data_IF_493999373501
#
_entry.id   IF_493999373501
#
_cell.length_a   1.000
_cell.length_b   1.000
_cell.length_c   1.000
_cell.angle_alpha   90.00
_cell.angle_beta   90.00
_cell.angle_gamma   90.00
#
_symmetry.space_group_name_H-M   'P 1'
#
loop_
_entity.id
_entity.type
_entity.pdbx_description
1 polymer ?
#
# COMPACT_ATOMS: atom_id res chain seq x y z
N UNK A 1 -0.64 12.22 -19.74
CA UNK A 1 0.66 11.43 -19.08
C UNK A 1 0.53 12.13 -17.39
N UNK A 2 0.85 13.24 -17.44
CA UNK A 2 1.00 13.67 -16.24
C UNK A 2 0.00 13.66 -14.97
N UNK A 3 -1.36 14.01 -15.43
CA UNK A 3 -2.12 13.87 -14.57
C UNK A 3 -2.49 12.28 -13.64
N UNK A 4 -1.95 11.26 -14.29
CA UNK A 4 -2.06 10.19 -13.85
C UNK A 4 -0.54 9.27 -12.99
N UNK A 5 0.10 10.10 -13.79
CA UNK A 5 1.42 10.16 -12.54
C UNK A 5 1.35 10.92 -11.31
N UNK A 6 0.82 12.06 -11.55
CA UNK A 6 0.59 13.24 -10.16
C UNK A 6 -0.18 11.79 -9.32
N UNK A 7 -1.94 11.64 -9.40
CA UNK A 7 -2.68 10.71 -9.02
C UNK A 7 -1.87 9.08 -8.98
N UNK A 8 -0.88 8.74 -9.31
CA UNK A 8 0.33 7.53 -9.01
C UNK A 8 1.10 8.06 -7.91
N UNK A 9 1.46 9.13 -7.92
CA UNK A 9 2.40 9.69 -6.95
C UNK A 9 2.01 9.80 -5.53
N UNK A 10 0.87 10.59 -5.14
CA UNK A 10 -0.49 10.94 -4.57
C UNK A 10 -0.88 9.43 -3.57
N UNK A 11 -1.25 8.63 -4.37
CA UNK A 11 -1.85 7.19 -3.91
C UNK A 11 -0.77 6.73 -2.85
N UNK A 12 0.81 6.74 -3.80
CA UNK A 12 1.75 6.13 -3.15
C UNK A 12 2.03 7.15 -1.73
N UNK A 13 2.48 7.90 -1.90
CA UNK A 13 2.83 8.73 -0.74
C UNK A 13 1.77 8.41 0.22
N UNK A 14 0.24 8.70 -0.01
CA UNK A 14 -0.92 7.72 1.15
C UNK A 14 -0.52 7.02 1.50
N UNK A 15 -0.29 5.96 0.82
CA UNK A 15 -0.01 4.62 0.93
C UNK A 15 1.17 4.23 2.06
N UNK A 16 2.41 4.39 1.52
CA UNK A 16 3.60 4.59 2.14
C UNK A 16 3.96 5.48 3.00
N UNK A 17 3.42 6.55 3.15
CA UNK A 17 3.88 7.98 3.83
C UNK A 17 2.33 7.66 5.30
N UNK A 18 1.39 7.37 4.76
CA UNK A 18 0.59 6.92 5.81
C UNK A 18 0.67 5.71 6.69
N UNK A 19 1.20 4.67 6.35
CA UNK A 19 2.37 3.68 6.68
C UNK A 19 2.59 4.17 8.01
N UNK A 20 3.95 4.59 7.29
CA UNK A 20 4.92 5.42 8.35
C UNK A 20 4.55 5.99 9.41
N UNK A 21 3.59 7.06 9.31
CA UNK A 21 3.04 7.93 9.97
C UNK A 21 2.31 7.10 10.89
N UNK A 22 1.26 6.11 11.02
CA UNK A 22 0.88 5.22 11.64
C UNK A 22 1.93 4.55 12.72
N UNK A 23 3.11 3.66 11.72
CA UNK A 23 3.98 3.14 12.74
C UNK A 23 4.89 4.19 13.49
N UNK A 24 5.32 5.28 13.10
CA UNK A 24 6.18 6.29 13.89
C UNK A 24 5.70 7.00 14.59
N UNK A 25 4.04 7.57 14.51
CA UNK A 25 3.52 8.90 15.38
C UNK A 25 2.27 8.23 16.16
N UNK A 26 1.52 7.56 15.84
CA UNK A 26 0.47 7.28 15.77
C UNK A 26 0.43 6.16 16.88
N UNK A 27 0.64 5.13 16.47
CA UNK A 27 1.16 3.95 17.67
C UNK A 27 1.90 3.96 18.71
N UNK A 28 2.83 4.99 18.97
CA UNK A 28 3.29 5.20 20.06
C UNK A 28 3.26 5.65 21.35
N UNK A 29 1.91 7.20 20.86
CA UNK A 29 1.06 7.99 21.39
C UNK A 29 -0.14 7.02 22.23
N UNK A 30 -0.93 6.23 21.12
CA UNK A 30 -1.74 5.49 21.35
C UNK A 30 -1.22 4.38 22.42
N UNK A 31 -0.08 3.93 22.46
CA UNK A 31 0.70 3.09 23.51
C UNK A 31 0.75 3.87 24.59
N UNK A 32 1.29 5.16 24.51
CA UNK A 32 1.37 5.85 26.21
C UNK A 32 0.19 6.31 26.69
N UNK A 33 -1.83 6.38 25.90
CA UNK A 33 -2.75 6.87 26.33
C UNK A 33 -3.79 6.05 25.65
N UNK A 34 -3.92 4.14 26.35
CA UNK A 34 -4.66 3.25 25.43
C UNK A 34 -6.29 3.63 25.41
N UNK A 35 -6.65 3.87 23.82
CA UNK A 35 -7.90 4.11 23.79
C UNK A 35 -8.27 3.04 22.59
N UNK A 36 -8.56 1.78 22.89
CA UNK A 36 -9.03 0.81 22.15
C UNK A 36 -9.92 1.33 21.24
N UNK A 37 -10.80 2.02 21.18
CA UNK A 37 -12.00 2.51 20.63
C UNK A 37 -11.23 3.22 19.53
N UNK A 38 -10.50 4.67 20.00
CA UNK A 38 -10.04 5.40 18.90
C UNK A 38 -8.92 4.89 18.12
N UNK A 39 -8.11 4.03 18.20
CA UNK A 39 -6.99 3.46 18.04
C UNK A 39 -8.05 2.38 16.60
N UNK A 40 -9.24 2.21 16.81
CA UNK A 40 -9.16 1.09 15.84
C UNK A 40 -10.10 2.23 14.99
N UNK A 41 -11.01 2.84 14.94
CA UNK A 41 -11.35 3.53 14.50
C UNK A 41 -10.43 4.42 13.16
N UNK A 42 -9.16 5.06 13.90
CA UNK A 42 -8.11 5.09 13.02
C UNK A 42 -7.68 3.83 12.09
N UNK A 43 -7.44 2.53 12.40
CA UNK A 43 -7.00 1.50 11.92
C UNK A 43 -7.98 1.61 10.83
N UNK A 44 -9.08 1.06 11.00
CA UNK A 44 -10.16 0.98 10.15
C UNK A 44 -10.30 2.42 8.89
N UNK A 45 -10.18 3.44 9.05
CA UNK A 45 -10.53 4.53 8.32
C UNK A 45 -8.99 4.60 7.31
N UNK A 46 -7.88 4.23 8.07
CA UNK A 46 -6.70 3.90 7.16
C UNK A 46 -6.27 2.87 6.26
N UNK A 47 -7.30 1.71 6.60
CA UNK A 47 -7.09 0.44 5.87
C UNK A 47 -8.07 0.58 4.71
N UNK A 48 -9.24 1.63 4.91
CA UNK A 48 -9.85 1.69 3.51
C UNK A 48 -9.45 2.69 2.78
N UNK A 49 -8.98 3.72 3.39
CA UNK A 49 -8.00 4.74 2.66
C UNK A 49 -6.70 4.08 1.47
N UNK A 50 -6.28 3.24 2.45
CA UNK A 50 -5.00 2.43 1.58
C UNK A 50 -5.46 0.98 0.75
N UNK A 51 -6.64 0.85 1.13
CA UNK A 51 -7.41 0.05 -0.09
C UNK A 51 -7.45 0.67 -1.70
N UNK A 52 -7.92 2.00 -1.21
CA UNK A 52 -8.62 2.75 -2.13
C UNK A 52 -7.28 3.45 -3.17
N UNK A 53 -6.26 3.42 -2.33
CA UNK A 53 -4.44 4.03 -2.83
C UNK A 53 -3.82 2.73 -3.33
N UNK A 54 -4.25 1.58 -3.07
CA UNK A 54 -3.68 0.27 -3.55
C UNK A 54 -4.47 0.40 -4.82
N UNK A 55 -5.47 0.41 -5.36
CA UNK A 55 -6.12 0.21 -6.16
C UNK A 55 -5.86 1.28 -7.57
N UNK A 56 -5.76 2.91 -6.66
CA UNK A 56 -5.07 3.41 -7.51
C UNK A 56 -3.87 3.44 -8.29
N UNK A 57 -3.09 3.15 -7.34
CA UNK A 57 -1.74 2.42 -7.83
C UNK A 57 -1.47 1.42 -8.89
N UNK A 58 -2.53 0.19 -8.99
CA UNK A 58 -2.61 -0.34 -9.87
C UNK A 58 -2.80 -0.55 -10.63
N UNK A 59 -4.11 0.39 -10.81
CA UNK A 59 -5.31 1.17 -11.93
C UNK A 59 -4.00 1.85 -13.18
N UNK A 60 -3.54 3.02 -11.74
CA UNK A 60 -2.95 3.78 -12.99
C UNK A 60 -1.56 3.08 -13.60
N UNK A 61 -0.61 2.10 -12.98
CA UNK A 61 0.28 1.29 -12.40
C UNK A 61 -0.14 0.43 -14.56
N UNK A 62 -0.73 0.30 -14.67
CA UNK A 62 -1.52 -0.53 -15.68
C UNK A 62 -1.66 0.50 -16.83
N UNK A 63 -2.43 1.58 -16.42
CA UNK A 63 -2.21 2.83 -18.08
C UNK A 63 -0.80 2.98 -18.30
N UNK A 64 -0.04 3.33 -17.20
CA UNK A 64 1.35 3.95 -17.34
C UNK A 64 2.04 2.31 -18.14
N UNK A 65 2.21 1.62 -17.77
CA UNK A 65 2.42 -0.06 -18.42
C UNK A 65 2.29 -0.01 -19.73
N UNK A 66 0.77 -0.10 -20.41
CA UNK A 66 0.82 0.30 -21.71
C UNK A 66 0.72 1.23 -22.36
N UNK A 67 1.01 2.80 -21.89
CA UNK A 67 1.51 4.00 -22.73
C UNK A 67 2.95 3.56 -23.40
N UNK A 68 3.83 2.65 -22.35
CA UNK A 68 5.55 2.75 -22.61
C UNK A 68 5.68 2.04 -22.78
N UNK A 69 4.58 0.64 -23.41
CA UNK A 69 4.58 -0.90 -23.85
C UNK A 69 5.39 -1.27 -23.09
N UNK A 70 5.22 -1.10 -21.49
CA UNK A 70 6.15 -2.08 -21.03
C UNK A 70 5.64 -3.72 -20.59
N UNK A 71 4.50 -4.41 -20.74
CA UNK A 71 3.98 -5.49 -20.86
C UNK A 71 4.96 -6.50 -21.30
N UNK A 72 5.96 -6.23 -21.87
CA UNK A 72 6.85 -7.61 -21.83
C UNK A 72 7.72 -7.72 -20.55
N UNK A 73 8.17 -6.98 -20.12
CA UNK A 73 9.04 -6.49 -18.75
C UNK A 73 8.87 -7.78 -17.15
N UNK A 74 9.70 -8.79 -17.23
CA UNK A 74 8.94 -9.20 -16.22
C UNK A 74 9.55 -8.40 -14.84
N UNK A 75 9.87 -7.57 -14.32
CA UNK A 75 10.13 -6.77 -13.28
C UNK A 75 8.45 -6.03 -12.84
N UNK A 76 8.19 -5.77 -13.79
CA UNK A 76 6.50 -5.22 -14.27
C UNK A 76 5.78 -6.03 -13.60
N UNK A 77 5.72 -7.52 -14.15
CA UNK A 77 4.42 -8.71 -13.95
C UNK A 77 4.86 -8.53 -11.89
N UNK A 78 6.00 -8.71 -11.63
CA UNK A 78 6.67 -9.08 -10.20
C UNK A 78 6.33 -7.62 -9.79
N UNK A 79 6.34 -6.54 -9.80
CA UNK A 79 5.66 -5.43 -9.29
C UNK A 79 4.10 -5.71 -8.95
N UNK A 80 3.45 -6.07 -10.59
CA UNK A 80 1.88 -6.16 -10.18
C UNK A 80 1.65 -7.25 -9.51
N UNK A 81 1.99 -8.20 -9.47
CA UNK A 81 1.80 -9.08 -9.06
C UNK A 81 2.24 -8.99 -7.66
N UNK A 82 2.81 -8.20 -6.62
CA UNK A 82 3.25 -7.99 -5.02
C UNK A 82 2.07 -6.70 -5.04
N UNK A 83 2.01 -6.04 -5.73
CA UNK A 83 0.49 -5.13 -5.53
C UNK A 83 -1.05 -5.31 -5.38
N UNK A 84 -0.99 -6.54 -6.04
CA UNK A 84 -2.25 -7.52 -6.04
C UNK A 84 -2.34 -8.27 -4.91
N UNK A 85 -0.86 -9.21 -4.45
CA UNK A 85 -1.28 -9.35 -3.59
C UNK A 85 -0.59 -8.42 -2.31
N UNK A 86 -0.28 -7.42 -2.31
CA UNK A 86 -0.74 -6.44 -1.13
C UNK A 86 -1.96 -6.03 -0.78
N UNK A 87 -2.90 -5.43 -1.82
CA UNK A 87 -4.41 -5.61 -2.35
C UNK A 87 -4.80 -6.48 -1.14
N UNK A 88 -4.95 -7.63 -1.60
CA UNK A 88 -5.48 -9.22 -1.11
C UNK A 88 -5.16 -9.15 0.13
N UNK A 89 -3.84 -8.93 0.64
CA UNK A 89 -3.51 -9.29 1.97
C UNK A 89 -3.71 -8.40 2.83
N UNK A 90 -3.87 -7.15 2.67
CA UNK A 90 -4.89 -5.71 3.38
C UNK A 90 -5.99 -6.11 3.48
N UNK A 91 -6.47 -6.50 2.65
CA UNK A 91 -8.54 -6.79 2.52
C UNK A 91 -8.71 -7.68 3.18
N UNK A 92 -7.69 -8.91 3.65
CA UNK A 92 -7.54 -9.92 4.61
C UNK A 92 -7.20 -9.65 6.05
N UNK A 93 -6.09 -8.33 6.09
CA UNK A 93 -5.95 -7.96 7.31
C UNK A 93 -6.78 -7.16 8.12
N UNK A 94 -7.70 -6.39 7.23
CA UNK A 94 -9.08 -6.14 7.87
C UNK A 94 -10.19 -6.57 8.55
N UNK A 95 -10.40 -7.63 7.60
CA UNK A 95 -11.39 -8.75 8.29
C UNK A 95 -11.12 -9.73 9.11
N UNK A 96 -9.64 -9.88 9.16
CA UNK A 96 -8.89 -11.03 10.19
C UNK A 96 -7.87 -10.43 11.10
N UNK A 97 -8.55 -9.00 11.75
CA UNK A 97 -7.23 -7.88 12.47
C UNK A 97 -6.29 -8.58 13.49
N UNK A 98 -6.79 -9.66 13.77
CA UNK A 98 -6.00 -10.87 15.01
C UNK A 98 -4.71 -11.46 14.49
N UNK A 99 -5.04 -11.95 13.24
CA UNK A 99 -4.12 -12.61 12.41
C UNK A 99 -2.66 -12.12 12.14
N UNK A 100 -1.80 -12.05 13.65
CA UNK A 100 -0.25 -11.41 13.58
C UNK A 100 0.13 -11.86 12.30
N UNK A 101 0.04 -12.90 11.80
CA UNK A 101 0.80 -13.54 10.72
C UNK A 101 0.19 -12.70 9.40
N UNK A 102 -0.81 -12.15 8.90
CA UNK A 102 -1.24 -11.09 8.15
C UNK A 102 -0.86 -9.83 8.50
N UNK A 103 -0.40 -9.30 9.43
CA UNK A 103 0.30 -8.15 9.97
C UNK A 103 1.66 -8.12 9.11
N UNK A 104 2.56 -9.34 9.58
CA UNK A 104 3.29 -9.54 9.23
C UNK A 104 4.10 -9.67 7.49
N UNK A 105 2.89 -10.57 7.11
CA UNK A 105 2.73 -10.72 5.74
C UNK A 105 2.45 -8.99 5.00
N UNK A 106 1.74 -8.90 5.31
CA UNK A 106 1.24 -7.14 4.68
C UNK A 106 2.50 -6.10 4.41
N UNK A 107 3.03 -5.97 5.97
CA UNK A 107 4.26 -5.42 6.19
C UNK A 107 5.14 -5.99 5.08
N UNK A 108 5.56 -7.09 5.14
CA UNK A 108 6.65 -7.52 4.18
C UNK A 108 6.35 -6.95 2.57
N UNK A 109 5.26 -7.00 2.29
CA UNK A 109 4.71 -7.22 0.76
C UNK A 109 5.00 -5.76 0.64
N UNK A 110 4.22 -4.95 1.16
CA UNK A 110 5.03 -3.32 1.72
C UNK A 110 6.39 -2.96 1.05
N UNK A 111 7.00 -3.45 2.24
CA UNK A 111 8.58 -3.21 1.74
C UNK A 111 8.85 -3.80 0.39
N UNK A 112 8.43 -5.03 -0.06
CA UNK A 112 8.43 -5.65 -0.95
C UNK A 112 8.37 -4.71 -2.78
N UNK A 113 6.78 -3.92 -2.34
CA UNK A 113 6.50 -3.12 -3.52
C UNK A 113 7.26 -2.16 -3.57
N UNK A 114 7.80 -1.59 -2.31
CA UNK A 114 8.82 -0.49 -2.54
C UNK A 114 10.26 -0.79 -3.17
N UNK A 115 10.94 -1.41 -2.75
CA UNK A 115 12.17 -2.06 -3.28
C UNK A 115 11.84 -1.86 -4.57
N UNK A 116 11.40 -3.06 -5.18
CA UNK A 116 11.09 -3.40 -6.75
C UNK A 116 10.49 -2.12 -7.40
N UNK A 117 9.96 -1.48 -6.60
CA UNK A 117 9.59 -0.01 -7.25
C UNK A 117 10.80 1.00 -7.73
N UNK A 118 11.94 0.69 -7.49
CA UNK A 118 13.45 1.54 -7.46
C UNK A 118 13.99 1.10 -8.72
N UNK A 119 13.45 -0.13 -9.27
CA UNK A 119 14.26 -1.14 -10.33
C UNK A 119 13.76 -1.21 -11.73
N UNK A 120 12.62 -0.39 -11.62
CA UNK A 120 11.97 0.23 -12.84
C UNK A 120 12.48 1.00 -13.49
N UNK A 121 13.02 1.30 -14.98
CA UNK A 121 13.78 2.23 -15.02
C UNK A 121 12.50 3.35 -15.39
N UNK A 122 12.93 4.78 -14.89
CA UNK A 122 12.66 6.08 -14.93
C UNK A 122 11.63 5.95 -16.92
#
# INVERSE_FOLDING_TARGET
MEVILFVHVIAMAFFVGGQIMLAATIVPVERGNPDPARMKAIAQNFGWGSLVALGTLIFTGMLMASHYSLWGNSTLHVKLTLMILTFISLGLHMKYPKAHALMALTFLLTLSVVWFGLELPA
#
